data_IF_954321453637
#
_entry.id   IF_954321453637
#
_cell.length_a   1.000
_cell.length_b   1.000
_cell.length_c   1.000
_cell.angle_alpha   90.00
_cell.angle_beta   90.00
_cell.angle_gamma   90.00
#
_symmetry.space_group_name_H-M   'P 1'
#
loop_
_entity.id
_entity.type
_entity.pdbx_description
1 polymer ?
#
# COMPACT_ATOMS: atom_id res chain seq x y z
N UNK A 1 -16.78 0.93 14.32
CA UNK A 1 -16.42 -0.60 13.57
C UNK A 1 -18.12 -0.47 12.46
N UNK A 2 -19.08 -0.70 13.28
CA UNK A 2 -20.58 -1.02 12.55
C UNK A 2 -20.62 -0.17 11.16
N UNK A 3 -20.50 0.87 11.09
CA UNK A 3 -20.87 1.95 10.11
C UNK A 3 -19.72 1.93 8.84
N UNK A 4 -18.68 1.75 9.28
CA UNK A 4 -17.26 1.09 8.26
C UNK A 4 -17.85 0.03 7.29
N UNK A 5 -18.20 -1.21 8.76
CA UNK A 5 -18.60 -2.49 7.83
C UNK A 5 -19.72 -2.06 6.79
N UNK A 6 -20.85 -1.79 7.49
CA UNK A 6 -21.75 -1.36 6.19
C UNK A 6 -21.54 -0.84 5.21
N UNK A 7 -20.30 -0.11 5.00
CA UNK A 7 -19.78 0.41 3.70
C UNK A 7 -19.02 -0.19 2.90
N UNK A 8 -18.06 -0.81 3.56
CA UNK A 8 -17.06 -1.63 3.31
C UNK A 8 -17.22 -3.07 2.80
N UNK A 9 -18.20 -3.92 3.30
CA UNK A 9 -18.26 -4.95 3.41
C UNK A 9 -18.59 -5.74 1.94
N UNK A 10 -18.63 -4.94 0.47
CA UNK A 10 -18.92 -5.70 -0.67
C UNK A 10 -17.35 -5.49 -1.06
N UNK A 11 -16.67 -4.87 -0.37
CA UNK A 11 -15.24 -4.81 -1.35
C UNK A 11 -13.96 -5.95 -0.80
N UNK A 12 -13.78 -6.69 -1.71
CA UNK A 12 -13.02 -7.96 -1.77
C UNK A 12 -12.36 -7.85 -3.26
N UNK A 13 -11.05 -8.27 -2.88
CA UNK A 13 -10.06 -8.68 -3.92
C UNK A 13 -10.56 -9.87 -5.15
N UNK A 14 -10.96 -9.04 -6.13
CA UNK A 14 -11.51 -10.12 -7.14
C UNK A 14 -10.24 -10.64 -8.37
N UNK A 15 -9.62 -10.11 -8.42
CA UNK A 15 -8.62 -9.97 -9.86
C UNK A 15 -7.16 -9.62 -9.27
N UNK A 16 -6.06 -10.49 -9.91
CA UNK A 16 -5.06 -10.15 -9.51
C UNK A 16 -3.94 -8.93 -9.98
N UNK A 17 -4.53 -8.80 -11.44
CA UNK A 17 -3.89 -7.20 -11.66
C UNK A 17 -4.75 -6.69 -12.67
N UNK A 18 -5.31 -5.35 -12.59
CA UNK A 18 -6.30 -4.48 -12.98
C UNK A 18 -5.31 -3.72 -14.34
N UNK A 19 -4.25 -4.24 -14.47
CA UNK A 19 -3.14 -3.42 -16.01
C UNK A 19 -2.97 -1.82 -15.40
N UNK A 20 -3.68 -0.96 -14.15
CA UNK A 20 -3.05 0.19 -14.29
C UNK A 20 -2.14 0.72 -13.85
N UNK A 21 -1.31 1.28 -14.83
CA UNK A 21 -0.17 2.51 -14.65
C UNK A 21 -0.12 3.62 -13.48
N UNK A 22 -1.64 3.72 -13.32
CA UNK A 22 -1.98 4.87 -12.18
C UNK A 22 -1.40 4.57 -10.57
N UNK A 23 -0.99 5.51 -10.27
CA UNK A 23 -0.99 5.08 -8.50
C UNK A 23 -0.36 6.67 -8.02
N UNK A 24 -0.01 6.80 -6.79
CA UNK A 24 0.49 7.95 -6.00
C UNK A 24 1.84 7.91 -5.86
N UNK A 25 2.27 9.09 -5.91
CA UNK A 25 3.72 9.17 -5.52
C UNK A 25 3.89 9.15 -4.10
N UNK A 26 4.83 8.41 -3.94
CA UNK A 26 4.94 8.96 -2.03
C UNK A 26 6.45 9.07 -2.01
N UNK A 27 6.71 9.74 -0.83
CA UNK A 27 8.08 10.32 -0.53
C UNK A 27 7.80 10.46 1.39
N UNK A 28 8.75 10.51 1.58
CA UNK A 28 9.02 10.27 2.80
C UNK A 28 8.19 11.67 3.65
N UNK A 29 7.10 11.29 5.09
CA UNK A 29 6.55 12.68 5.39
C UNK A 29 7.37 13.47 6.53
N UNK A 30 7.61 14.29 5.96
CA UNK A 30 8.24 15.72 6.76
C UNK A 30 7.50 16.61 7.86
N UNK A 31 7.01 16.74 9.17
CA UNK A 31 6.52 17.68 9.63
C UNK A 31 7.46 17.97 10.49
N UNK A 32 7.86 20.04 10.58
CA UNK A 32 8.69 20.73 11.38
C UNK A 32 9.99 20.14 11.05
N UNK A 33 9.81 19.66 10.59
CA UNK A 33 11.77 19.43 9.79
C UNK A 33 12.22 18.25 10.12
N UNK A 34 11.37 17.01 11.02
CA UNK A 34 11.56 16.22 11.31
C UNK A 34 10.73 14.70 10.40
N UNK A 35 11.56 13.69 10.05
CA UNK A 35 10.95 12.73 9.64
C UNK A 35 10.32 11.73 10.68
N UNK A 36 8.54 11.85 10.22
CA UNK A 36 7.98 11.47 11.05
C UNK A 36 7.40 9.78 10.45
N UNK A 37 7.62 10.06 8.80
CA UNK A 37 6.98 8.34 8.51
C UNK A 37 8.11 8.78 7.37
N UNK A 38 9.49 7.29 7.19
CA UNK A 38 10.17 7.26 5.91
C UNK A 38 9.36 6.82 4.66
N UNK A 39 9.95 6.88 4.09
CA UNK A 39 9.55 6.70 2.37
C UNK A 39 9.30 5.29 2.33
N UNK A 40 10.49 4.29 3.36
CA UNK A 40 10.34 2.54 3.53
C UNK A 40 8.94 2.44 3.59
N UNK A 41 8.81 2.90 4.99
CA UNK A 41 7.68 2.20 5.90
C UNK A 41 6.20 2.58 5.27
N UNK A 42 6.21 4.36 4.41
CA UNK A 42 4.90 4.31 3.76
C UNK A 42 5.04 3.22 2.76
N UNK A 43 5.74 2.74 2.15
CA UNK A 43 6.05 2.06 0.51
C UNK A 43 5.78 0.48 1.03
N UNK A 44 6.10 -0.08 2.32
CA UNK A 44 6.68 -1.41 2.10
C UNK A 44 5.35 -2.26 2.19
N UNK A 45 5.32 -3.56 0.99
CA UNK A 45 4.02 -3.98 1.09
C UNK A 45 3.17 -3.27 -0.16
N UNK A 46 3.73 -2.52 -0.99
CA UNK A 46 2.79 -1.60 -1.99
C UNK A 46 3.66 -2.27 -3.19
N UNK A 47 2.71 -2.28 -4.46
CA UNK A 47 3.24 -2.57 -5.65
C UNK A 47 3.77 -1.29 -6.60
N UNK A 48 5.13 -1.41 -7.20
CA UNK A 48 5.32 0.05 -7.96
C UNK A 48 4.14 0.39 -9.56
N UNK A 49 3.90 1.28 -9.58
CA UNK A 49 3.09 1.66 -10.70
C UNK A 49 3.52 1.81 -11.81
N UNK A 50 5.03 2.06 -11.61
CA UNK A 50 5.82 2.32 -13.06
C UNK A 50 7.38 1.59 -12.71
N UNK A 51 8.38 1.68 -13.23
CA UNK A 51 9.47 1.46 -13.24
C UNK A 51 10.54 1.88 -12.33
N UNK A 52 11.22 1.64 -11.10
CA UNK A 52 11.89 2.29 -10.53
C UNK A 52 12.83 2.51 -11.10
N UNK A 53 13.92 4.16 -11.21
CA UNK A 53 15.08 3.99 -11.77
C UNK A 53 16.51 4.69 -10.96
N UNK A 54 17.47 4.10 -10.87
CA UNK A 54 18.62 4.89 -10.09
C UNK A 54 18.14 6.05 -10.72
N UNK A 55 18.33 7.04 -9.84
CA UNK A 55 18.57 8.91 -10.05
C UNK A 55 19.87 8.73 -10.93
N UNK A 56 21.22 8.49 -10.42
CA UNK A 56 22.46 9.01 -11.53
C UNK A 56 22.74 8.15 -12.47
N UNK A 57 22.30 6.80 -12.50
CA UNK A 57 22.70 6.23 -13.45
C UNK A 57 21.68 5.43 -14.41
N UNK A 58 20.15 5.95 -14.35
CA UNK A 58 19.36 5.59 -14.89
C UNK A 58 19.11 4.08 -15.26
N UNK A 59 19.95 3.32 -14.50
CA UNK A 59 19.42 1.98 -14.63
C UNK A 59 18.13 1.74 -13.60
N UNK A 60 17.58 0.60 -14.03
CA UNK A 60 16.42 0.07 -13.55
C UNK A 60 16.64 -0.70 -12.22
N UNK A 61 15.71 -0.14 -11.05
CA UNK A 61 16.16 -0.84 -10.11
C UNK A 61 14.95 -1.94 -9.40
N UNK A 62 13.88 -1.73 -10.29
CA UNK A 62 12.75 -1.99 -9.70
C UNK A 62 11.84 -2.23 -10.93
N UNK A 63 10.86 -3.17 -11.81
CA UNK A 63 10.41 -3.40 -12.46
C UNK A 63 9.12 -2.74 -12.27
N UNK A 64 7.75 -2.00 -13.09
CA UNK A 64 6.44 -2.34 -12.90
C UNK A 64 5.91 -3.12 -12.01
N UNK A 65 4.70 -3.59 -11.37
CA UNK A 65 4.09 -4.61 -11.51
C UNK A 65 4.97 -5.32 -9.96
N UNK A 66 5.81 -5.19 -9.58
CA UNK A 66 6.92 -6.05 -8.46
C UNK A 66 6.28 -5.03 -7.46
N UNK A 67 6.51 -6.08 -6.31
CA UNK A 67 6.10 -5.61 -4.89
C UNK A 67 7.18 -4.82 -4.27
N UNK A 68 7.31 -4.18 -3.22
CA UNK A 68 8.30 -3.48 -2.20
C UNK A 68 8.52 -4.25 -1.42
N UNK A 69 8.99 -5.20 -1.42
CA UNK A 69 9.20 -6.11 -0.26
C UNK A 69 10.98 -5.22 1.19
N UNK A 70 11.42 -5.90 1.74
CA UNK A 70 12.54 -5.52 2.63
C UNK A 70 13.40 -5.43 1.85
N UNK A 71 14.01 -6.40 1.06
CA UNK A 71 15.10 -6.56 0.05
C UNK A 71 15.35 -5.54 -1.06
N UNK A 72 13.97 -5.60 -2.11
CA UNK A 72 14.06 -4.39 -2.55
C UNK A 72 14.04 -3.33 -2.39
N UNK A 73 13.31 -2.98 -0.85
CA UNK A 73 13.38 -1.54 -0.29
C UNK A 73 15.33 -1.11 -0.13
N UNK A 74 15.66 -2.10 0.49
CA UNK A 74 17.29 -1.77 1.07
C UNK A 74 18.27 -1.43 -0.42
N UNK A 75 18.09 -1.73 -1.64
CA UNK A 75 18.67 -1.38 -2.93
C UNK A 75 17.71 -0.21 -2.98
N UNK A 76 17.06 -0.04 -2.99
CA UNK A 76 16.25 1.51 -3.63
C UNK A 76 16.70 2.52 -2.48
N UNK A 77 16.85 1.92 -0.97
CA UNK A 77 16.99 3.19 0.30
C UNK A 77 18.76 3.60 -0.50
N UNK A 78 19.93 2.94 -0.73
CA UNK A 78 21.31 2.62 -0.79
C UNK A 78 21.59 3.16 -2.13
N UNK A 79 20.63 3.04 -2.85
CA UNK A 79 20.14 3.77 -4.27
C UNK A 79 20.26 5.35 -4.04
N UNK A 80 19.43 5.36 -2.68
CA UNK A 80 19.42 7.27 -2.81
C UNK A 80 17.71 7.64 -3.55
N UNK A 81 16.74 7.04 -3.65
CA UNK A 81 15.65 6.96 -4.15
C UNK A 81 14.88 7.81 -3.36
N UNK A 82 13.90 8.67 -3.42
CA UNK A 82 13.40 9.58 -2.61
C UNK A 82 12.24 9.60 -2.74
N UNK A 83 11.56 9.21 -3.85
CA UNK A 83 10.30 8.78 -4.62
C UNK A 83 9.96 7.72 -5.28
N UNK A 84 8.58 7.36 -4.68
CA UNK A 84 8.10 6.10 -5.77
C UNK A 84 6.71 6.00 -5.93
N UNK A 85 6.32 6.48 -7.06
CA UNK A 85 5.04 5.95 -7.58
C UNK A 85 4.36 4.55 -7.30
N UNK A 86 3.26 4.43 -6.67
CA UNK A 86 3.10 2.99 -5.91
C UNK A 86 1.39 3.02 -6.31
N UNK A 87 1.22 2.00 -6.86
CA UNK A 87 -0.49 1.55 -7.25
C UNK A 87 -1.23 1.83 -5.83
N UNK A 88 -2.54 2.03 -5.69
CA UNK A 88 -3.40 2.25 -5.26
C UNK A 88 -4.84 1.55 -4.80
N UNK A 89 -5.62 1.22 -3.67
CA UNK A 89 -7.06 1.22 -3.84
C UNK A 89 -7.57 2.28 -4.51
N UNK A 90 -7.65 3.21 -4.68
CA UNK A 90 -8.15 4.80 -5.07
C UNK A 90 -7.46 4.54 -6.17
N UNK A 91 -6.46 3.73 -7.28
CA UNK A 91 -6.21 3.87 -8.48
C UNK A 91 -6.50 2.86 -9.22
N UNK A 92 -7.31 1.99 -8.69
CA UNK A 92 -7.82 0.72 -9.03
C UNK A 92 -8.92 0.73 -10.32
N UNK A 93 -8.12 -0.48 -11.56
CA UNK A 93 -8.86 0.36 -12.61
C UNK A 93 -10.54 -0.75 -12.63
N UNK A 94 -9.94 -1.87 -11.57
CA UNK A 94 -11.36 -3.10 -11.51
C UNK A 94 -12.52 -1.99 -10.96
N UNK A 95 -13.67 -3.29 -11.87
CA UNK A 95 -14.80 -1.93 -11.75
C UNK A 95 -15.89 -2.46 -10.80
N UNK A 96 -15.68 -3.72 -9.96
CA UNK A 96 -16.71 -3.86 -8.72
C UNK A 96 -15.40 -4.95 -8.08
N UNK A 97 -14.69 -4.67 -6.61
CA UNK A 97 -13.52 -4.87 -5.96
C UNK A 97 -12.36 -4.17 -6.11
N UNK A 98 -11.93 -4.91 -5.83
CA UNK A 98 -10.33 -4.47 -5.73
C UNK A 98 -9.27 -5.77 -6.64
N UNK A 99 -7.92 -5.37 -7.28
CA UNK A 99 -7.09 -5.82 -7.55
C UNK A 99 -6.12 -6.45 -6.55
N UNK A 100 -5.46 -7.61 -6.51
CA UNK A 100 -4.42 -8.06 -5.45
C UNK A 100 -3.42 -6.65 -5.56
N UNK A 101 -2.46 -6.31 -6.67
CA UNK A 101 -1.40 -5.77 -7.11
C UNK A 101 -2.22 -4.15 -6.77
N UNK A 102 -3.13 -3.71 -6.90
CA UNK A 102 -4.04 -2.11 -6.11
C UNK A 102 -3.76 -2.01 -4.43
N UNK A 103 -4.13 -3.14 -4.02
CA UNK A 103 -4.30 -3.55 -2.23
C UNK A 103 -2.79 -4.04 -1.57
N UNK A 104 -2.08 -4.53 -2.61
CA UNK A 104 -0.37 -5.29 -2.09
C UNK A 104 -0.21 -6.10 -1.42
N UNK A 105 0.52 -5.92 -0.15
CA UNK A 105 0.57 -6.90 1.12
C UNK A 105 -0.89 -7.57 1.71
N UNK A 106 -1.12 -8.36 2.20
CA UNK A 106 -1.85 -9.02 3.37
C UNK A 106 -0.76 -8.84 4.69
N UNK A 107 -0.83 -8.18 5.76
CA UNK A 107 -0.36 -7.72 6.69
C UNK A 107 -0.61 -8.90 7.69
N UNK A 108 -1.57 -9.89 7.33
CA UNK A 108 -1.51 -10.99 8.00
C UNK A 108 -0.38 -12.19 8.05
N UNK A 109 -0.86 -12.21 6.93
CA UNK A 109 -0.06 -13.47 5.81
C UNK A 109 1.58 -13.00 5.27
N UNK A 110 1.40 -11.64 5.18
CA UNK A 110 3.11 -11.08 4.89
C UNK A 110 3.59 -11.33 3.21
N UNK A 111 2.18 -11.77 2.44
CA UNK A 111 2.24 -12.34 0.94
C UNK A 111 1.63 -11.24 0.38
N UNK A 112 1.51 -11.33 -0.89
CA UNK A 112 0.61 -10.82 -1.90
C UNK A 112 -0.70 -11.15 -1.32
N UNK A 113 -2.01 -10.45 -1.30
CA UNK A 113 -3.00 -10.65 -0.76
C UNK A 113 -4.33 -11.50 -1.63
N UNK A 114 -4.88 -12.83 -1.17
CA UNK A 114 -5.25 -13.91 -2.31
C UNK A 114 -6.76 -12.95 -2.93
N UNK A 115 -6.95 -13.77 -3.87
CA UNK A 115 -8.22 -13.06 -4.47
C UNK A 115 -9.19 -14.04 -3.74
N UNK A 116 -10.56 -13.03 -3.86
CA UNK A 116 -11.63 -13.65 -2.70
C UNK A 116 -11.08 -13.12 -1.59
N UNK A 117 -10.57 -12.82 -1.06
CA UNK A 117 -9.64 -11.83 0.60
C UNK A 117 -11.13 -10.56 0.88
N UNK A 118 -11.67 -10.62 1.99
CA UNK A 118 -12.82 -9.79 2.19
C UNK A 118 -12.19 -8.30 3.02
N UNK A 119 -11.14 -7.98 1.95
CA UNK A 119 -10.17 -6.74 2.51
C UNK A 119 -11.01 -5.31 3.28
N UNK A 120 -12.45 -5.54 3.03
CA UNK A 120 -13.02 -4.18 2.81
C UNK A 120 -13.59 -4.59 4.83
N UNK A 121 -13.69 -5.64 4.84
CA UNK A 121 -14.21 -5.77 6.47
C UNK A 121 -13.12 -6.10 7.40
N UNK A 122 -11.68 -6.46 6.78
CA UNK A 122 -10.73 -6.45 7.43
C UNK A 122 -10.18 -4.65 7.45
N UNK A 123 -10.15 -4.11 6.87
CA UNK A 123 -9.71 -2.63 6.76
C UNK A 123 -10.60 -1.97 7.88
N UNK A 124 -12.18 -2.28 7.87
CA UNK A 124 -12.97 -1.47 8.59
C UNK A 124 -12.71 -2.08 10.34
N UNK A 125 -12.39 -2.84 10.31
CA UNK A 125 -12.17 -3.74 11.83
C UNK A 125 -11.09 -3.04 11.85
N UNK A 126 -10.01 -3.20 11.36
CA UNK A 126 -8.65 -2.74 11.78
C UNK A 126 -8.51 -1.06 12.42
N UNK A 127 -9.51 -0.12 11.70
CA UNK A 127 -9.75 1.11 12.74
C UNK A 127 -10.49 1.12 13.30
N UNK A 128 -11.51 0.39 13.45
CA UNK A 128 -12.67 0.36 14.60
C UNK A 128 -12.67 -0.01 15.72
N UNK A 129 -11.51 -1.27 15.80
CA UNK A 129 -10.83 -1.68 17.26
C UNK A 129 -10.24 -1.05 17.99
N UNK A 130 -9.00 -0.23 17.53
CA UNK A 130 -8.31 0.83 18.03
C UNK A 130 -8.90 2.21 17.97
N UNK A 131 -9.64 2.63 17.80
CA UNK A 131 -10.84 3.48 17.71
C UNK A 131 -11.81 3.31 19.20
N UNK A 132 -12.25 2.22 19.14
CA UNK A 132 -12.58 1.83 20.47
C UNK A 132 -11.87 1.64 21.83
N UNK A 133 -10.87 1.26 21.95
CA UNK A 133 -9.58 1.29 22.50
C UNK A 133 -9.30 2.48 23.09
N UNK A 134 -9.12 3.51 22.28
CA UNK A 134 -8.96 4.60 22.76
C UNK A 134 -9.34 5.66 23.49
N UNK A 135 -10.96 5.19 23.01
CA UNK A 135 -12.06 6.11 23.96
C UNK A 135 -12.34 5.89 25.00
N UNK A 136 -11.67 4.51 25.41
CA UNK A 136 -11.84 3.95 26.87
C UNK A 136 -10.96 4.23 27.41
N UNK A 137 -9.51 4.61 27.02
CA UNK A 137 -8.43 5.39 27.67
C UNK A 137 -8.40 6.57 27.82
N UNK A 138 -9.04 7.47 26.86
CA UNK A 138 -9.11 9.18 27.16
C UNK A 138 -9.89 9.83 28.27
N UNK A 139 -10.36 8.93 29.12
CA UNK A 139 -11.49 8.97 30.19
C UNK A 139 -10.99 8.77 31.63
#
# INVERSE_FOLDING_TARGET
TRRLVDVTQDLVVTEEDCGTDNGMNMRALVEGGEVIESLRDRVLGRVAAIDVVHPETQATLLTAGNMLDEDTLDVLEQAGVDEIKVRTPLTCGTRFGLCAKCYGRDLGRGGLVNVGEAVGVIAAQSIGEPGTQLTMRTF
#
